data_IF_537623595177
#
_entry.id   IF_537623595177
#
_cell.length_a   1.000
_cell.length_b   1.000
_cell.length_c   1.000
_cell.angle_alpha   90.00
_cell.angle_beta   90.00
_cell.angle_gamma   90.00
#
_symmetry.space_group_name_H-M   'P 1'
#
loop_
_entity.id
_entity.type
_entity.pdbx_description
1 polymer ?
#
# COMPACT_ATOMS: atom_id res chain seq x y z
N UNK A 1 -29.44 -12.65 80.82
CA UNK A 1 -29.95 -12.89 80.75
C UNK A 1 -30.21 -11.95 79.78
N UNK A 2 -30.95 -12.52 78.24
CA UNK A 2 -31.05 -11.88 77.02
C UNK A 2 -32.45 -10.80 76.98
N UNK A 3 -31.94 -9.65 75.75
CA UNK A 3 -32.75 -9.28 75.07
C UNK A 3 -32.41 -8.88 74.16
N UNK A 4 -32.83 -9.97 72.86
CA UNK A 4 -32.58 -9.42 71.37
C UNK A 4 -34.18 -8.73 70.63
N UNK A 5 -33.42 -8.13 70.09
CA UNK A 5 -34.91 -7.34 69.20
C UNK A 5 -34.28 -6.61 68.36
N UNK A 6 -34.01 -6.67 66.37
CA UNK A 6 -34.88 -6.93 66.07
C UNK A 6 -34.74 -5.33 64.97
N UNK A 7 -34.63 -6.01 63.67
CA UNK A 7 -35.00 -5.88 62.34
C UNK A 7 -34.29 -4.30 61.48
N UNK A 8 -33.23 -4.60 60.33
CA UNK A 8 -33.29 -4.12 59.47
C UNK A 8 -32.88 -2.55 58.63
N UNK A 9 -32.29 -2.37 57.48
CA UNK A 9 -32.17 -1.17 56.59
C UNK A 9 -31.09 -0.21 56.91
N UNK A 10 -30.26 -0.25 55.61
CA UNK A 10 -29.34 0.81 56.05
C UNK A 10 -27.97 0.53 55.03
N UNK A 11 -28.26 0.28 53.39
CA UNK A 11 -27.12 0.91 52.69
C UNK A 11 -26.00 0.54 52.22
N UNK A 12 -25.82 -0.07 51.66
CA UNK A 12 -24.64 -0.76 51.12
C UNK A 12 -24.07 0.66 49.57
N UNK A 13 -23.62 1.13 50.14
CA UNK A 13 -22.79 2.19 49.00
C UNK A 13 -21.02 2.43 49.96
N UNK A 14 -20.57 2.15 49.17
CA UNK A 14 -20.41 2.65 47.43
C UNK A 14 -18.74 2.25 47.45
N UNK A 15 -19.05 0.91 46.07
CA UNK A 15 -17.59 0.79 45.43
C UNK A 15 -18.18 0.96 44.21
N UNK A 16 -17.43 2.19 43.97
CA UNK A 16 -17.19 2.56 42.75
C UNK A 16 -16.22 3.77 42.46
N UNK A 17 -14.84 3.30 42.28
CA UNK A 17 -13.38 3.66 41.66
C UNK A 17 -14.26 4.03 40.37
N UNK A 18 -14.54 4.94 40.37
CA UNK A 18 -14.78 5.37 38.47
C UNK A 18 -12.82 5.55 37.88
N UNK A 19 -13.21 4.16 36.73
CA UNK A 19 -11.72 3.60 36.22
C UNK A 19 -12.28 5.27 34.93
N UNK A 20 -11.62 6.59 35.24
CA UNK A 20 -12.06 7.39 33.89
C UNK A 20 -11.40 6.74 32.79
N UNK A 21 -11.88 6.62 31.74
CA UNK A 21 -11.02 6.24 30.33
C UNK A 21 -10.27 7.28 30.16
N UNK A 22 -9.03 6.83 29.72
CA UNK A 22 -7.75 7.63 29.37
C UNK A 22 -8.42 8.09 27.88
N UNK A 23 -7.94 9.45 27.93
CA UNK A 23 -9.08 9.96 26.25
C UNK A 23 -7.75 9.20 25.43
N UNK A 24 -8.90 8.65 24.48
CA UNK A 24 -8.13 7.90 23.29
C UNK A 24 -7.45 8.93 22.39
N UNK A 25 -6.57 9.15 22.44
CA UNK A 25 -5.36 10.35 21.72
C UNK A 25 -6.39 10.03 20.42
N UNK A 26 -6.85 10.75 19.86
CA UNK A 26 -6.99 10.70 18.15
C UNK A 26 -5.52 11.41 17.73
N UNK A 27 -4.63 10.30 17.49
CA UNK A 27 -3.39 10.29 17.11
C UNK A 27 -4.06 10.50 15.12
N UNK A 28 -3.57 11.04 14.28
CA UNK A 28 -3.65 11.08 13.04
C UNK A 28 -4.23 10.08 12.43
N UNK A 29 -5.45 9.78 12.58
CA UNK A 29 -5.60 8.60 11.64
C UNK A 29 -5.79 9.06 9.80
N UNK A 30 -4.67 8.26 9.31
CA UNK A 30 -5.06 8.44 7.67
C UNK A 30 -6.05 7.82 7.44
N UNK A 31 -7.49 8.22 7.54
CA UNK A 31 -9.11 7.59 7.13
C UNK A 31 -9.23 7.26 5.52
N UNK A 32 -8.21 8.14 4.80
CA UNK A 32 -8.35 7.80 3.50
C UNK A 32 -7.43 6.49 2.84
N UNK A 33 -6.15 6.64 3.87
CA UNK A 33 -5.25 5.30 3.42
C UNK A 33 -5.86 4.08 4.09
N UNK A 34 -6.62 4.17 5.36
CA UNK A 34 -7.23 3.35 6.48
C UNK A 34 -8.59 2.77 5.22
N UNK A 35 -9.02 3.73 4.23
CA UNK A 35 -10.09 3.27 3.44
C UNK A 35 -9.51 2.90 1.83
N UNK A 36 -8.90 3.19 2.04
CA UNK A 36 -7.99 2.32 0.40
C UNK A 36 -7.52 0.73 0.94
N UNK A 37 -7.06 0.73 2.18
CA UNK A 37 -6.93 -0.30 2.29
C UNK A 37 -8.26 -1.41 2.72
N UNK A 38 -9.26 -0.19 3.57
CA UNK A 38 -10.42 -1.29 3.98
C UNK A 38 -11.30 -1.71 2.71
N UNK A 39 -10.98 -0.49 1.64
CA UNK A 39 -12.01 -1.29 0.46
C UNK A 39 -11.38 -2.56 -0.47
N UNK A 40 -9.94 -2.76 0.19
CA UNK A 40 -9.11 -3.95 -0.54
C UNK A 40 -9.07 -3.75 -1.98
N UNK A 41 -9.08 -2.32 -2.77
CA UNK A 41 -8.97 -2.07 -4.20
C UNK A 41 -7.32 -2.01 -4.08
N UNK A 42 -6.79 -3.06 -4.74
CA UNK A 42 -5.42 -2.90 -4.87
C UNK A 42 -4.92 -1.58 -5.65
N UNK A 43 -4.14 -0.54 -5.22
CA UNK A 43 -4.18 0.81 -6.19
C UNK A 43 -3.06 0.04 -7.72
N UNK A 44 -2.72 -0.94 -7.44
CA UNK A 44 -2.24 -1.79 -8.60
C UNK A 44 -2.75 -2.86 -9.23
N UNK A 45 -3.32 -2.78 -10.80
CA UNK A 45 -3.88 -3.72 -10.89
C UNK A 45 -3.28 -4.52 -12.25
N UNK A 46 -2.17 -4.38 -12.45
CA UNK A 46 -1.07 -4.76 -13.76
C UNK A 46 0.33 -4.20 -13.53
N UNK A 47 1.07 -5.21 -13.42
CA UNK A 47 2.49 -4.79 -13.80
C UNK A 47 3.10 -5.15 -14.74
N UNK A 48 3.72 -4.44 -15.79
CA UNK A 48 4.54 -4.75 -17.11
C UNK A 48 5.90 -4.73 -16.63
N UNK A 49 6.79 -5.44 -17.08
CA UNK A 49 8.56 -5.37 -16.80
C UNK A 49 8.80 -5.48 -17.62
N UNK A 50 9.64 -4.80 -17.99
CA UNK A 50 10.96 -4.91 -19.05
C UNK A 50 11.91 -5.36 -18.95
N UNK A 51 12.93 -6.71 -19.61
CA UNK A 51 14.36 -7.16 -19.24
C UNK A 51 14.76 -7.08 -20.55
N UNK A 52 15.80 -6.14 -20.47
CA UNK A 52 16.60 -5.96 -21.61
C UNK A 52 18.23 -6.72 -21.06
N UNK A 53 18.56 -6.75 -22.53
CA UNK A 53 20.24 -7.52 -22.56
C UNK A 53 21.11 -7.37 -21.51
N UNK A 54 20.73 -5.49 -20.70
CA UNK A 54 21.73 -4.90 -19.82
C UNK A 54 21.52 -5.13 -18.47
N UNK A 55 19.78 -5.83 -18.76
CA UNK A 55 18.97 -6.10 -17.28
C UNK A 55 19.74 -7.70 -16.61
N UNK A 56 20.09 -8.36 -17.53
CA UNK A 56 20.76 -10.17 -17.05
C UNK A 56 22.22 -9.77 -16.57
N UNK A 57 23.32 -8.76 -16.70
CA UNK A 57 24.43 -8.37 -16.12
C UNK A 57 24.13 -7.07 -15.24
N UNK A 58 23.26 -5.86 -15.23
CA UNK A 58 23.31 -5.02 -13.95
C UNK A 58 22.05 -5.85 -13.24
N UNK A 59 21.39 -6.33 -13.35
CA UNK A 59 20.05 -6.78 -12.33
C UNK A 59 18.65 -5.47 -12.23
N UNK A 60 19.25 -4.67 -13.19
CA UNK A 60 18.18 -3.47 -13.27
C UNK A 60 16.80 -3.44 -14.83
N UNK A 61 15.71 -3.69 -14.19
CA UNK A 61 14.94 -3.21 -15.31
C UNK A 61 14.35 -2.06 -15.24
N UNK A 62 13.25 -2.46 -16.02
CA UNK A 62 11.70 -0.90 -16.40
C UNK A 62 10.75 -1.77 -15.88
N UNK A 63 9.73 -0.98 -15.17
CA UNK A 63 8.24 -1.45 -14.93
C UNK A 63 7.57 -0.55 -15.14
N UNK A 64 5.87 -0.76 -15.91
CA UNK A 64 5.50 0.58 -15.79
C UNK A 64 4.35 -0.54 -15.19
N UNK A 65 3.07 0.17 -14.26
CA UNK A 65 2.26 0.20 -13.74
C UNK A 65 0.83 0.17 -13.78
N UNK A 66 0.05 -0.34 -13.53
CA UNK A 66 -1.32 0.20 -14.43
C UNK A 66 -2.24 0.62 -12.53
N UNK A 67 -2.65 1.88 -12.03
CA UNK A 67 -3.06 2.70 -11.17
C UNK A 67 -4.60 2.36 -11.17
N UNK A 68 -5.20 1.90 -10.23
CA UNK A 68 -6.70 2.55 -10.21
C UNK A 68 -7.13 2.75 -9.55
N UNK A 69 -8.09 4.03 -9.58
CA UNK A 69 -9.10 4.67 -8.26
C UNK A 69 -10.26 4.41 -8.00
N UNK A 70 -10.92 3.87 -7.04
CA UNK A 70 -11.76 3.26 -6.97
C UNK A 70 -13.07 4.60 -6.29
N UNK A 71 -11.96 6.05 -5.68
CA UNK A 71 -12.74 6.67 -5.43
C UNK A 71 -13.42 7.93 -6.41
N UNK A 72 -14.39 8.73 -6.07
CA UNK A 72 -15.47 9.43 -6.64
C UNK A 72 -14.56 10.99 -7.17
N UNK A 73 -13.12 10.84 -6.31
CA UNK A 73 -12.37 12.36 -6.66
C UNK A 73 -10.99 11.95 -7.45
N UNK A 74 -10.05 12.82 -7.83
CA UNK A 74 -8.82 12.44 -8.49
C UNK A 74 -8.17 12.06 -7.31
N UNK A 75 -6.95 10.62 -7.99
CA UNK A 75 -5.88 11.01 -7.10
C UNK A 75 -4.49 11.03 -8.08
N UNK A 76 -3.33 11.84 -7.12
CA UNK A 76 -2.17 12.05 -8.07
C UNK A 76 -1.31 11.19 -6.94
N UNK A 77 -0.35 10.37 -8.05
CA UNK A 77 0.89 9.65 -7.14
C UNK A 77 2.26 10.92 -7.40
N UNK A 78 2.55 10.92 -6.54
CA UNK A 78 3.86 11.92 -6.19
C UNK A 78 5.02 10.58 -6.52
N UNK A 79 4.73 9.49 -5.70
CA UNK A 79 5.91 9.15 -5.13
C UNK A 79 5.17 7.39 -5.13
N UNK A 80 6.66 6.06 -5.87
CA UNK A 80 5.96 5.27 -5.08
C UNK A 80 7.16 4.13 -4.49
N UNK A 81 7.58 3.41 -3.47
CA UNK A 81 8.29 2.62 -3.14
C UNK A 81 7.74 1.10 -3.17
N UNK A 82 8.21 0.35 -3.50
CA UNK A 82 7.27 -1.02 -3.25
C UNK A 82 8.66 -2.45 -3.03
N UNK A 83 8.58 -3.30 -2.59
CA UNK A 83 9.24 -4.63 -3.19
C UNK A 83 8.09 -5.32 -3.16
N UNK A 84 8.51 -6.07 -4.31
CA UNK A 84 8.17 -7.37 -4.47
C UNK A 84 8.63 -8.77 -4.87
N UNK A 85 7.65 -9.68 -4.61
CA UNK A 85 8.01 -11.34 -4.39
C UNK A 85 7.04 -12.26 -4.57
N UNK A 86 7.59 -13.12 -4.19
CA UNK A 86 6.98 -14.64 -4.41
C UNK A 86 6.97 -15.30 -3.43
N UNK A 87 5.43 -15.69 -2.60
CA UNK A 87 6.15 -17.11 -1.18
C UNK A 87 6.78 -16.11 0.11
N UNK A 88 6.78 -14.44 -0.31
CA UNK A 88 7.70 -14.08 1.05
C UNK A 88 8.71 -13.79 0.16
N UNK A 89 9.52 -14.21 -0.62
CA UNK A 89 10.68 -13.67 -1.05
C UNK A 89 10.85 -12.81 -1.54
N UNK A 90 11.60 -11.57 -1.32
CA UNK A 90 11.82 -10.67 -2.16
C UNK A 90 12.60 -10.78 -3.50
N UNK A 91 12.13 -10.27 -4.74
CA UNK A 91 12.59 -10.42 -6.20
C UNK A 91 13.05 -8.87 -6.56
N UNK A 92 12.44 -8.23 -6.51
CA UNK A 92 12.48 -7.00 -7.08
C UNK A 92 12.18 -5.95 -6.26
N UNK A 93 12.84 -4.53 -6.12
CA UNK A 93 12.78 -3.38 -5.04
C UNK A 93 13.11 -2.17 -5.76
N UNK A 94 12.15 -1.38 -5.87
CA UNK A 94 12.11 0.26 -5.92
C UNK A 94 12.11 1.14 -5.15
N UNK A 95 12.47 2.66 -5.49
CA UNK A 95 11.91 4.03 -4.92
C UNK A 95 12.06 4.85 -5.95
N UNK A 96 10.75 5.41 -6.33
CA UNK A 96 10.82 6.44 -7.57
C UNK A 96 9.72 7.55 -7.29
N UNK A 97 10.12 8.95 -7.65
CA UNK A 97 9.72 9.82 -7.18
C UNK A 97 9.28 10.26 -8.85
N UNK A 98 8.17 10.49 -9.40
CA UNK A 98 7.58 10.54 -10.61
C UNK A 98 8.43 12.28 -11.07
N UNK A 99 8.91 12.35 -12.08
CA UNK A 99 8.94 14.15 -12.48
C UNK A 99 7.85 14.50 -12.94
N UNK A 100 7.02 13.79 -13.38
CA UNK A 100 5.83 14.03 -13.63
C UNK A 100 4.59 13.62 -12.99
N UNK A 101 3.31 13.81 -12.10
CA UNK A 101 2.83 12.76 -10.94
C UNK A 101 2.18 11.94 -12.18
N UNK A 102 1.36 11.47 -11.50
CA UNK A 102 0.85 9.91 -11.94
C UNK A 102 -1.08 10.54 -11.48
N UNK A 103 -1.50 11.03 -12.39
CA UNK A 103 -3.00 11.31 -12.53
C UNK A 103 -3.97 10.16 -12.67
N UNK A 104 -4.19 9.57 -11.65
CA UNK A 104 -5.09 9.05 -11.74
C UNK A 104 -6.66 9.55 -11.84
N UNK A 105 -7.47 9.41 -12.58
CA UNK A 105 -8.71 10.06 -12.47
C UNK A 105 -9.89 9.60 -11.62
N UNK A 106 -10.92 9.91 -11.38
CA UNK A 106 -11.76 9.64 -10.64
C UNK A 106 -12.53 8.19 -11.25
N UNK A 107 -12.68 6.93 -10.01
CA UNK A 107 -13.20 5.72 -10.78
C UNK A 107 -12.71 5.12 -11.94
N UNK A 108 -11.39 5.50 -12.07
CA UNK A 108 -10.93 5.11 -13.29
C UNK A 108 -9.27 4.48 -13.28
N UNK A 109 -8.49 4.05 -14.76
CA UNK A 109 -7.49 4.02 -14.18
C UNK A 109 -6.14 4.86 -14.93
N UNK A 110 -5.08 5.02 -14.40
CA UNK A 110 -3.80 5.40 -14.92
C UNK A 110 -2.55 4.26 -15.04
N UNK A 111 -1.42 4.54 -16.43
CA UNK A 111 0.01 4.22 -16.22
C UNK A 111 0.09 5.15 -15.79
N UNK A 112 1.38 4.52 -14.93
CA UNK A 112 2.13 5.38 -14.06
C UNK A 112 3.83 5.60 -15.03
N UNK A 113 3.30 5.24 -15.96
CA UNK A 113 4.79 5.99 -17.22
C UNK A 113 5.65 4.47 -16.56
N UNK A 114 6.87 4.79 -17.68
CA UNK A 114 8.17 3.83 -17.40
C UNK A 114 8.83 4.14 -15.83
N UNK A 115 9.17 3.57 -15.01
CA UNK A 115 10.19 2.93 -14.51
C UNK A 115 10.95 2.98 -14.32
N UNK A 116 12.42 3.14 -13.82
CA UNK A 116 14.05 2.99 -14.31
C UNK A 116 14.33 2.24 -13.32
N UNK A 117 15.37 1.55 -13.25
CA UNK A 117 16.26 1.55 -12.60
C UNK A 117 15.81 0.39 -11.11
N UNK A 118 14.47 -0.83 -11.12
CA UNK A 118 13.96 -1.78 -10.82
C UNK A 118 15.30 -2.69 -10.49
N UNK A 119 15.22 -2.85 -8.80
CA UNK A 119 16.58 -3.95 -8.11
C UNK A 119 16.37 -4.98 -8.65
N UNK A 120 16.08 -6.24 -9.10
CA UNK A 120 15.95 -7.67 -9.41
C UNK A 120 17.57 -8.19 -7.91
N UNK A 121 16.42 -8.25 -6.37
CA UNK A 121 17.10 -8.81 -5.36
C UNK A 121 17.78 -9.67 -5.39
N UNK A 122 17.08 -10.91 -6.37
CA UNK A 122 17.88 -12.40 -6.33
C UNK A 122 18.86 -12.36 -7.65
N UNK A 123 18.68 -11.08 -8.30
CA UNK A 123 19.67 -11.13 -9.57
C UNK A 123 18.51 -11.69 -10.66
N UNK A 124 19.16 -11.12 -11.65
CA UNK A 124 18.51 -11.25 -13.10
C UNK A 124 18.06 -12.85 -13.53
N UNK A 125 19.16 -13.76 -13.06
CA UNK A 125 19.16 -15.27 -13.54
C UNK A 125 17.85 -15.83 -12.68
N UNK A 126 17.92 -15.72 -11.34
CA UNK A 126 17.26 -16.28 -10.29
C UNK A 126 15.65 -15.93 -11.05
N UNK A 127 15.49 -14.68 -11.41
CA UNK A 127 14.25 -13.85 -11.55
C UNK A 127 13.72 -14.40 -12.59
N UNK A 128 14.22 -14.98 -13.75
CA UNK A 128 13.70 -15.51 -15.03
C UNK A 128 12.79 -16.59 -14.64
N UNK A 129 13.08 -17.10 -13.41
CA UNK A 129 12.27 -18.61 -12.65
C UNK A 129 10.71 -17.99 -12.77
N UNK A 130 10.73 -17.11 -11.98
CA UNK A 130 9.12 -16.33 -11.85
C UNK A 130 8.66 -16.08 -12.73
N UNK A 131 9.03 -15.29 -14.14
CA UNK A 131 8.27 -15.28 -15.04
C UNK A 131 7.18 -16.15 -15.54
N UNK A 132 7.56 -17.37 -15.74
CA UNK A 132 6.20 -18.10 -15.73
C UNK A 132 5.02 -18.25 -14.95
N UNK A 133 5.43 -18.26 -14.03
CA UNK A 133 4.05 -17.78 -12.70
C UNK A 133 2.90 -16.48 -13.32
N UNK A 134 3.62 -15.46 -14.24
CA UNK A 134 2.54 -14.51 -14.75
C UNK A 134 2.05 -13.64 -13.60
N UNK A 135 2.47 -13.75 -12.57
CA UNK A 135 2.30 -12.75 -11.29
C UNK A 135 3.25 -12.42 -9.90
N UNK A 136 3.14 -11.39 -9.41
CA UNK A 136 3.86 -11.24 -8.47
C UNK A 136 3.05 -10.50 -6.44
N UNK A 137 3.59 -10.82 -5.71
CA UNK A 137 3.06 -10.78 -5.09
C UNK A 137 3.71 -9.03 -4.25
N UNK A 138 3.09 -7.78 -4.08
CA UNK A 138 3.60 -6.80 -3.34
C UNK A 138 3.51 -7.05 -2.00
N UNK A 139 5.40 -6.82 -1.79
CA UNK A 139 4.99 -7.51 -0.21
C UNK A 139 5.23 -6.16 0.94
N UNK A 140 5.37 -4.97 0.06
CA UNK A 140 5.40 -3.91 1.11
C UNK A 140 5.54 -2.51 0.10
N UNK A 141 3.71 -1.62 0.10
CA UNK A 141 4.28 -0.67 -1.06
C UNK A 141 4.03 0.25 0.01
N UNK A 142 5.31 1.60 0.07
CA UNK A 142 4.27 3.09 0.14
C UNK A 142 3.87 3.82 -1.00
N UNK A 143 3.75 4.94 -0.99
CA UNK A 143 2.88 5.35 -1.65
C UNK A 143 2.45 7.07 -1.24
N UNK A 144 3.17 8.15 -1.74
CA UNK A 144 2.84 9.24 -1.49
C UNK A 144 1.97 10.00 -2.49
N UNK A 145 0.58 10.14 -2.34
CA UNK A 145 -0.54 10.10 -2.67
C UNK A 145 -1.07 12.02 -2.23
N UNK A 146 -1.58 12.42 -3.39
CA UNK A 146 -2.47 13.58 -3.33
C UNK A 146 -3.81 13.38 -3.44
N UNK A 147 -4.77 13.50 -2.73
CA UNK A 147 -6.27 13.50 -3.07
C UNK A 147 -7.04 14.68 -3.28
N UNK A 148 -8.28 14.65 -3.93
CA UNK A 148 -8.80 15.93 -4.44
C UNK A 148 -7.91 17.03 -5.04
N UNK A 149 -7.30 16.30 -5.95
CA UNK A 149 -6.48 17.11 -6.78
C UNK A 149 -7.61 17.50 -7.92
N UNK A 150 -6.61 18.49 -9.07
CA UNK A 150 -7.41 18.84 -9.81
C UNK A 150 -6.48 18.60 -11.34
N UNK A 151 -6.73 17.81 -12.12
CA UNK A 151 -5.40 18.06 -13.12
C UNK A 151 -3.58 17.75 -12.44
N UNK A 152 -3.83 17.55 -11.56
CA UNK A 152 -2.51 16.88 -10.58
C UNK A 152 -1.92 18.18 -9.73
N UNK A 153 -3.09 18.80 -9.81
CA UNK A 153 -2.48 19.88 -8.77
C UNK A 153 -3.43 20.36 -7.25
N UNK A 154 -2.64 21.01 -6.48
CA UNK A 154 -3.05 21.15 -5.46
C UNK A 154 -3.37 19.86 -4.72
N UNK A 155 -4.59 19.56 -4.07
CA UNK A 155 -5.03 18.03 -3.21
C UNK A 155 -4.09 18.10 -1.45
N UNK A 156 -4.68 17.28 -1.29
CA UNK A 156 -4.20 16.78 0.79
C UNK A 156 -3.50 16.15 0.32
N UNK A 157 -2.38 16.33 0.94
CA UNK A 157 -0.98 15.09 1.01
C UNK A 157 -1.50 14.21 1.53
N UNK A 158 -1.36 13.11 1.28
CA UNK A 158 -1.23 11.60 2.11
C UNK A 158 -0.43 10.60 1.69
N UNK A 159 0.21 10.27 2.72
CA UNK A 159 1.27 8.95 2.58
C UNK A 159 0.97 7.70 3.51
N UNK A 160 0.47 6.79 2.42
CA UNK A 160 0.27 5.25 2.32
C UNK A 160 1.19 4.43 2.12
N UNK A 161 1.53 3.45 3.74
CA UNK A 161 2.73 3.09 3.79
C UNK A 161 2.17 1.17 4.46
N UNK A 162 3.05 0.59 4.10
CA UNK A 162 2.81 -1.07 4.38
C UNK A 162 1.78 -1.55 3.37
N UNK A 163 1.50 -1.01 2.88
CA UNK A 163 0.53 -1.92 1.38
C UNK A 163 0.99 -3.17 1.00
N UNK A 164 0.03 -4.55 1.22
CA UNK A 164 0.35 -5.55 0.96
C UNK A 164 -0.77 -5.69 -0.50
N UNK A 165 -0.15 -6.52 -1.26
CA UNK A 165 -1.39 -7.09 -2.18
C UNK A 165 -0.66 -8.29 -3.06
N UNK A 166 -1.79 -9.26 -3.13
CA UNK A 166 -1.45 -10.76 -3.39
C UNK A 166 -1.89 -10.75 -5.03
N UNK A 167 -0.95 -11.69 -5.64
CA UNK A 167 -1.08 -12.35 -7.24
C UNK A 167 -1.85 -11.31 -7.76
N UNK A 168 -0.91 -9.75 -7.63
CA UNK A 168 -0.89 -9.10 -9.00
C UNK A 168 -0.54 -9.44 -10.37
N UNK A 169 -1.32 -9.26 -11.31
CA UNK A 169 -0.97 -9.88 -12.53
C UNK A 169 0.21 -8.78 -13.08
N UNK A 170 1.17 -9.58 -13.65
CA UNK A 170 2.60 -9.34 -13.92
C UNK A 170 3.12 -10.04 -15.68
N UNK A 171 3.14 -9.13 -16.36
CA UNK A 171 3.50 -9.44 -17.98
C UNK A 171 4.75 -8.97 -18.06
N UNK A 172 5.81 -9.97 -18.13
CA UNK A 172 7.40 -9.66 -18.83
C UNK A 172 7.68 -9.78 -20.10
N UNK A 173 8.30 -8.24 -20.83
CA UNK A 173 8.49 -8.47 -21.88
C UNK A 173 10.30 -8.37 -21.91
N UNK A 174 10.71 -9.37 -22.65
CA UNK A 174 12.11 -9.33 -23.16
C UNK A 174 12.15 -8.75 -24.25
N UNK A 175 13.37 -7.39 -24.02
CA UNK A 175 13.65 -6.84 -25.17
C UNK A 175 14.94 -7.63 -25.40
N UNK A 176 14.90 -8.10 -26.26
CA UNK A 176 16.28 -8.71 -26.50
C UNK A 176 16.71 -8.32 -28.10
N UNK A 177 16.16 -6.92 -28.25
CA UNK A 177 16.95 -6.19 -29.67
C UNK A 177 18.23 -5.62 -29.03
N UNK A 178 18.94 -5.08 -29.77
CA UNK A 178 20.37 -4.18 -30.07
C UNK A 178 19.55 -3.34 -30.39
#
# INVERSE_FOLDING_TARGET
MARLTSIFFGLLAALFVSAAPAPNVLENRDLLGEIIDALGIGLVTKINATITLDTLVTNLLFINFEAQNPLIFELTIDQVSSTAGINGTEYAAFNYTFPTPVVVPPLGTANSGSIPNVLLTQGAIASLNIIPLGYLDLLNVNVNVRALTIDGKLGIPLVITGLHQNNVSTTYNLDLTD
#
